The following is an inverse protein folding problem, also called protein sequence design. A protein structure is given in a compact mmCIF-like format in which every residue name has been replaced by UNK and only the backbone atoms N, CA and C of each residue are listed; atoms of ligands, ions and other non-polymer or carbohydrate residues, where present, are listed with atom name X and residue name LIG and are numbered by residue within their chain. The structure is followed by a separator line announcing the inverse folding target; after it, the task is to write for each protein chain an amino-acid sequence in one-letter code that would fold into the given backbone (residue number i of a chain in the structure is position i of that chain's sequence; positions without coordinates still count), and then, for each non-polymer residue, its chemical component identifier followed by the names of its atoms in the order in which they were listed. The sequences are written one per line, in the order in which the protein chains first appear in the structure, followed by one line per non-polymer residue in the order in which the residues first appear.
data_IF_953896124620
#
_entry.id   IF_953896124620
#
_cell.length_a   1.000
_cell.length_b   1.000
_cell.length_c   1.000
_cell.angle_alpha   90.00
_cell.angle_beta   90.00
_cell.angle_gamma   90.00
#
_symmetry.space_group_name_H-M   'P 1'
#
loop_
_entity.id
_entity.type
_entity.pdbx_description
1 polymer ?
#
# COMPACT_ATOMS: atom_id res chain seq x y z
N UNK A 1 -14.86 16.57 9.51
CA UNK A 1 -13.85 16.71 10.72
C UNK A 1 -12.99 17.28 9.64
N UNK A 2 -11.86 18.51 11.07
CA UNK A 2 -10.43 18.71 10.41
C UNK A 2 -9.59 17.48 10.30
N UNK A 3 -8.91 17.69 9.42
CA UNK A 3 -7.58 17.21 9.13
C UNK A 3 -6.73 16.43 10.22
N UNK A 4 -6.41 17.16 11.24
CA UNK A 4 -6.24 17.27 12.51
C UNK A 4 -6.77 16.56 13.77
N UNK A 5 -8.07 16.36 13.69
CA UNK A 5 -8.94 16.09 14.65
C UNK A 5 -9.28 13.80 13.65
N UNK A 6 -9.16 13.98 12.40
CA UNK A 6 -8.77 12.84 11.49
C UNK A 6 -7.66 12.34 12.11
N UNK A 7 -6.29 13.18 11.98
CA UNK A 7 -5.37 12.55 12.44
C UNK A 7 -5.22 11.66 13.92
N UNK A 8 -5.38 12.49 14.71
CA UNK A 8 -5.73 12.17 16.19
C UNK A 8 -6.41 10.68 15.98
N UNK A 9 -7.16 11.14 15.47
CA UNK A 9 -8.35 9.50 15.49
C UNK A 9 -7.79 8.55 14.58
N UNK A 10 -7.12 8.52 13.45
CA UNK A 10 -6.66 7.54 12.80
C UNK A 10 -4.96 6.58 13.70
N UNK A 11 -4.68 7.77 14.29
CA UNK A 11 -3.17 7.67 14.85
C UNK A 11 -2.31 8.07 13.81
N UNK A 12 -2.14 8.68 13.53
CA UNK A 12 -1.16 9.35 11.87
C UNK A 12 -1.03 10.86 11.65
N UNK A 13 0.06 11.02 11.45
CA UNK A 13 0.25 12.58 11.17
C UNK A 13 -0.78 13.84 10.50
N UNK A 14 -0.75 14.98 9.95
CA UNK A 14 -1.32 15.70 9.26
C UNK A 14 -1.52 15.29 8.16
N UNK A 15 -0.18 15.58 7.46
CA UNK A 15 0.55 15.09 5.90
C UNK A 15 0.17 14.01 5.94
N UNK A 16 0.17 13.10 6.01
CA UNK A 16 -0.90 11.91 5.92
C UNK A 16 -2.36 11.71 5.56
N UNK A 17 -3.03 12.16 6.81
CA UNK A 17 -4.50 12.48 6.61
C UNK A 17 -4.42 13.29 4.79
N UNK A 18 -3.52 14.20 4.82
CA UNK A 18 -3.96 14.91 3.27
C UNK A 18 -3.52 14.06 2.19
N UNK A 19 -2.46 13.17 2.56
CA UNK A 19 -1.95 12.64 1.32
C UNK A 19 -3.14 11.09 0.63
N UNK A 20 -3.89 10.64 2.12
CA UNK A 20 -4.92 9.71 1.85
C UNK A 20 -6.11 10.28 1.22
N UNK A 21 -6.15 11.66 1.81
CA UNK A 21 -7.43 12.61 0.75
C UNK A 21 -6.93 12.83 -0.99
N UNK A 22 -5.68 13.29 -0.73
CA UNK A 22 -4.97 13.30 -2.49
C UNK A 22 -5.68 12.59 -3.46
N UNK A 23 -5.62 10.97 -2.57
CA UNK A 23 -6.08 9.64 -3.72
C UNK A 23 -7.24 9.78 -3.98
N UNK A 24 -8.34 10.53 -3.20
CA UNK A 24 -9.97 10.44 -3.99
C UNK A 24 -10.26 9.25 -3.42
N UNK A 25 -9.25 8.07 -2.71
CA UNK A 25 -10.18 6.69 -1.83
C UNK A 25 -10.65 7.46 -0.86
N UNK A 26 -11.49 8.12 -0.23
CA UNK A 26 -12.04 8.19 0.66
C UNK A 26 -13.49 9.39 0.25
N UNK A 27 -14.55 8.81 0.01
CA UNK A 27 -15.28 9.43 -0.39
C UNK A 27 -15.77 10.73 0.24
N UNK A 28 -16.24 11.58 -0.31
CA UNK A 28 -17.49 12.67 0.02
C UNK A 28 -16.42 14.09 0.65
N UNK A 29 -15.25 13.99 1.05
CA UNK A 29 -14.40 14.91 0.94
C UNK A 29 -15.31 16.04 -0.04
N UNK A 30 -14.94 17.50 0.96
CA UNK A 30 -15.71 18.62 0.72
C UNK A 30 -14.24 19.34 0.66
N UNK A 31 -14.12 20.06 -0.36
CA UNK A 31 -13.24 21.51 -0.34
C UNK A 31 -14.11 22.68 -0.41
N UNK A 32 -14.51 23.58 0.98
CA UNK A 32 -15.11 24.75 0.99
C UNK A 32 -14.03 25.33 1.94
N UNK A 33 -13.41 25.85 1.46
CA UNK A 33 -12.29 26.93 1.92
C UNK A 33 -11.05 26.07 3.08
N UNK A 34 -11.46 24.69 3.38
CA UNK A 34 -10.79 23.50 3.86
C UNK A 34 -11.10 22.29 3.60
N UNK A 35 -10.14 21.75 3.81
CA UNK A 35 -10.66 20.03 3.44
C UNK A 35 -11.64 19.25 4.77
N UNK A 36 -12.44 18.61 4.64
CA UNK A 36 -13.21 18.43 5.58
C UNK A 36 -13.29 17.02 5.43
N UNK A 37 -13.12 16.30 6.34
CA UNK A 37 -12.81 14.75 6.55
C UNK A 37 -13.92 14.15 6.77
N UNK A 38 -15.23 13.28 6.23
CA UNK A 38 -16.13 12.98 6.56
C UNK A 38 -16.33 12.19 7.73
N UNK A 39 -17.17 11.92 8.98
CA UNK A 39 -17.45 11.48 10.25
C UNK A 39 -17.55 10.00 9.76
N UNK A 40 -18.75 9.66 9.18
CA UNK A 40 -18.98 7.89 8.85
C UNK A 40 -17.56 7.77 7.87
N UNK A 41 -16.80 8.24 6.97
CA UNK A 41 -15.71 7.37 6.51
C UNK A 41 -14.79 7.53 7.88
N UNK A 42 -14.02 8.05 8.88
CA UNK A 42 -13.63 8.39 9.58
C UNK A 42 -13.91 6.75 10.36
N UNK A 43 -15.12 6.85 11.09
CA UNK A 43 -15.49 6.09 12.03
C UNK A 43 -15.15 4.59 11.22
N UNK A 44 -15.99 4.41 10.45
CA UNK A 44 -15.09 3.26 9.39
C UNK A 44 -13.88 2.84 9.54
N UNK A 45 -12.76 3.93 9.02
CA UNK A 45 -11.21 3.69 9.18
C UNK A 45 -10.65 3.66 10.22
N UNK A 46 -11.85 3.59 11.63
CA UNK A 46 -11.04 3.52 13.06
C UNK A 46 -11.69 1.96 13.14
N UNK A 47 -12.75 1.46 12.80
CA UNK A 47 -13.33 0.25 13.73
C UNK A 47 -12.31 -0.98 12.07
N UNK A 48 -11.34 -0.68 10.94
CA UNK A 48 -11.01 -1.55 10.71
C UNK A 48 -9.83 -2.36 11.17
N UNK A 49 -9.85 -3.48 11.53
CA UNK A 49 -8.84 -4.55 11.78
C UNK A 49 -7.51 -4.30 11.09
N UNK A 50 -6.52 -4.90 12.08
CA UNK A 50 -5.41 -5.12 11.23
C UNK A 50 -5.36 -6.45 10.12
N UNK A 51 -4.74 -5.90 8.99
CA UNK A 51 -4.35 -7.69 8.04
C UNK A 51 -3.74 -8.74 9.03
N UNK A 52 -4.44 -9.76 8.62
CA UNK A 52 -3.57 -11.11 9.70
C UNK A 52 -2.66 -11.83 8.53
N UNK A 53 -1.73 -11.48 8.85
CA UNK A 53 -0.36 -11.99 8.13
C UNK A 53 0.03 -13.36 8.46
N UNK A 54 -0.41 -14.07 9.30
CA UNK A 54 -0.51 -15.65 9.55
C UNK A 54 -0.87 -16.37 8.80
N UNK A 55 -1.70 -16.10 7.94
CA UNK A 55 -2.25 -16.95 6.46
C UNK A 55 -1.21 -17.04 5.53
N UNK A 56 -0.03 -16.51 5.05
CA UNK A 56 0.82 -16.54 4.48
C UNK A 56 1.91 -17.37 4.84
N UNK A 57 2.27 -17.86 4.19
CA UNK A 57 2.96 -19.26 4.28
C UNK A 57 4.83 -18.51 4.05
N UNK A 58 4.44 -17.59 3.92
CA UNK A 58 6.60 -16.49 3.81
C UNK A 58 6.76 -16.11 5.37
N UNK A 59 8.32 -16.04 5.40
CA UNK A 59 8.17 -15.14 6.72
C UNK A 59 8.25 -13.94 6.81
N UNK A 60 7.82 -12.95 5.66
CA UNK A 60 7.57 -11.70 5.74
C UNK A 60 6.77 -11.21 4.26
N UNK A 61 6.09 -10.00 4.33
CA UNK A 61 6.14 -9.59 2.82
C UNK A 61 6.32 -8.21 3.11
N UNK A 62 6.56 -7.93 1.81
CA UNK A 62 6.89 -7.07 1.10
C UNK A 62 5.74 -6.09 1.23
N UNK A 63 5.90 -4.75 1.28
CA UNK A 63 4.75 -3.64 1.53
C UNK A 63 5.10 -2.13 1.10
N UNK A 64 4.13 -2.10 -0.43
CA UNK A 64 4.54 -0.95 -0.97
C UNK A 64 3.82 0.05 -0.32
N UNK A 65 4.74 1.13 -0.12
CA UNK A 65 4.13 2.47 0.61
C UNK A 65 3.70 3.39 -0.44
N UNK A 66 2.60 3.50 -0.72
CA UNK A 66 2.46 4.64 -1.85
C UNK A 66 2.37 5.88 -0.88
N UNK A 67 2.13 6.90 -2.45
CA UNK A 67 2.13 8.33 -2.09
C UNK A 67 1.00 8.62 -2.65
N UNK A 68 -0.20 9.91 -2.76
CA UNK A 68 -1.29 10.38 -3.83
C UNK A 68 -0.26 10.02 -5.36
N UNK A 69 -1.26 10.05 -6.21
CA UNK A 69 -0.87 9.96 -7.54
C UNK A 69 -0.24 11.20 -8.00
N UNK A 70 1.10 11.24 -9.12
CA UNK A 70 1.78 11.94 -9.28
C UNK A 70 2.36 11.92 -10.38
N UNK A 71 2.28 13.02 -11.78
CA UNK A 71 2.68 13.03 -13.07
C UNK A 71 3.96 12.87 -12.50
N UNK A 72 5.01 12.29 -13.42
CA UNK A 72 6.07 11.77 -13.87
C UNK A 72 6.55 11.88 -15.04
N UNK A 73 7.87 12.17 -15.52
CA UNK A 73 8.29 12.02 -17.02
C UNK A 73 8.77 10.96 -16.91
N UNK A 74 8.67 9.91 -16.97
CA UNK A 74 9.66 8.58 -17.08
C UNK A 74 8.94 7.73 -18.41
N UNK A 75 10.03 6.64 -19.14
CA UNK A 75 9.18 6.49 -20.15
C UNK A 75 8.65 5.28 -20.49
N UNK A 76 8.43 4.64 -19.02
CA UNK A 76 7.71 3.23 -19.26
C UNK A 76 6.48 3.71 -18.23
N UNK A 77 6.24 5.22 -17.68
CA UNK A 77 4.93 5.54 -17.20
C UNK A 77 4.69 6.97 -16.99
N UNK A 78 3.55 7.56 -16.72
CA UNK A 78 3.19 9.06 -16.60
C UNK A 78 2.84 9.22 -15.66
N UNK A 79 2.80 8.21 -14.74
CA UNK A 79 1.95 8.41 -13.38
C UNK A 79 2.95 7.89 -11.95
N UNK A 80 2.51 8.00 -10.81
CA UNK A 80 3.80 7.25 -9.72
C UNK A 80 2.63 7.39 -8.54
N UNK A 81 2.30 6.44 -7.51
CA UNK A 81 1.37 6.17 -6.28
C UNK A 81 0.12 5.48 -6.80
N UNK A 82 -0.53 5.86 -6.08
CA UNK A 82 -2.02 5.43 -5.95
C UNK A 82 -2.76 6.92 -6.32
N UNK A 83 -4.14 6.45 -7.08
CA UNK A 83 -5.07 7.38 -6.55
C UNK A 83 -6.67 6.93 -7.65
N UNK A 84 -7.66 6.87 -7.50
CA UNK A 84 -9.07 6.37 -7.77
C UNK A 84 -9.45 7.32 -9.05
N UNK A 85 -8.75 8.10 -9.29
CA UNK A 85 -8.79 8.52 -10.36
C UNK A 85 -7.94 8.40 -12.27
N UNK A 86 -7.18 6.84 -11.84
CA UNK A 86 -6.20 6.78 -12.66
C UNK A 86 -7.20 5.26 -12.79
N UNK A 87 -7.35 4.95 -14.27
CA UNK A 87 -7.60 3.24 -14.87
C UNK A 87 -7.24 2.62 -14.24
N UNK A 88 -7.11 1.36 -14.25
CA UNK A 88 -6.47 0.34 -14.53
C UNK A 88 -5.27 -0.22 -14.71
N UNK A 89 -4.92 0.21 -16.03
CA UNK A 89 -3.89 0.02 -16.76
C UNK A 89 -2.89 1.29 -16.33
N UNK A 90 -2.85 2.30 -15.67
CA UNK A 90 -2.64 3.45 -15.56
C UNK A 90 -2.08 3.02 -13.78
N UNK A 91 -2.69 2.39 -13.23
CA UNK A 91 -2.76 2.47 -11.81
C UNK A 91 -1.63 1.19 -11.85
N UNK A 92 -1.57 0.19 -12.66
CA UNK A 92 -0.96 -1.02 -12.63
C UNK A 92 0.35 -0.44 -12.96
N UNK A 93 0.38 0.58 -13.88
CA UNK A 93 2.13 0.95 -14.49
C UNK A 93 2.44 1.70 -13.47
N UNK A 94 2.25 2.32 -12.64
CA UNK A 94 2.36 3.63 -11.20
C UNK A 94 2.42 2.41 -10.33
N UNK A 95 2.31 1.67 -10.23
CA UNK A 95 2.60 0.37 -9.05
C UNK A 95 3.64 -0.14 -9.16
N UNK A 96 4.18 -1.04 -10.02
CA UNK A 96 4.58 -1.80 -10.65
C UNK A 96 6.31 -1.17 -10.99
N UNK A 97 6.86 0.22 -10.80
CA UNK A 97 7.99 0.48 -11.29
C UNK A 97 8.89 0.92 -10.25
N UNK A 98 10.40 0.50 -10.34
CA UNK A 98 11.49 1.69 -9.87
C UNK A 98 11.55 1.89 -8.67
N UNK A 99 11.48 0.70 -7.55
CA UNK A 99 11.53 0.84 -6.41
C UNK A 99 12.64 0.32 -6.07
N UNK A 100 13.39 0.90 -5.06
CA UNK A 100 14.55 0.70 -3.80
C UNK A 100 14.04 0.02 -2.78
N UNK A 101 14.55 -1.54 -3.28
CA UNK A 101 14.47 -2.22 -2.39
C UNK A 101 15.63 -3.80 -2.64
N UNK A 102 15.14 -4.75 -1.94
CA UNK A 102 15.63 -6.30 -2.25
C UNK A 102 14.27 -6.77 -2.84
N UNK A 103 15.21 -6.94 -4.65
CA UNK A 103 13.99 -7.80 -5.76
C UNK A 103 13.96 -9.40 -4.77
N UNK A 104 14.52 -9.74 -4.16
CA UNK A 104 14.21 -11.11 -3.98
C UNK A 104 13.66 -11.42 -2.78
N UNK A 105 13.53 -10.64 -2.05
CA UNK A 105 12.53 -10.55 -1.03
C UNK A 105 11.17 -10.54 -1.39
N UNK A 106 10.98 -9.72 -1.65
CA UNK A 106 10.13 -9.09 -2.52
C UNK A 106 9.34 -10.52 -3.68
N UNK A 107 10.02 -10.89 -4.33
CA UNK A 107 9.47 -12.40 -4.91
C UNK A 107 9.28 -13.46 -4.30
N UNK A 108 10.42 -13.46 -3.25
CA UNK A 108 9.88 -14.28 -2.08
C UNK A 108 8.50 -14.38 -1.64
N UNK A 109 7.67 -13.18 -1.27
CA UNK A 109 6.36 -12.71 -1.03
C UNK A 109 5.44 -13.56 -1.71
N UNK A 110 5.43 -13.02 -2.79
CA UNK A 110 4.93 -13.64 -3.61
C UNK A 110 3.39 -12.53 -3.85
N UNK A 111 3.51 -11.33 -3.21
CA UNK A 111 1.66 -10.83 -3.08
C UNK A 111 3.04 -9.31 -2.43
N UNK A 112 2.80 -8.06 -2.84
CA UNK A 112 2.62 -6.47 -2.69
C UNK A 112 1.59 -6.17 -2.25
N UNK A 113 1.22 -6.31 -1.05
CA UNK A 113 -0.06 -5.05 -0.90
C UNK A 113 0.83 -3.77 -0.82
N UNK A 114 -0.10 -2.76 -1.30
CA UNK A 114 0.33 -1.26 -1.37
C UNK A 114 -0.95 -0.67 -0.54
N UNK A 115 -0.13 0.10 0.34
CA UNK A 115 -0.85 0.82 1.77
C UNK A 115 -0.70 2.26 1.22
N UNK A 116 -1.44 3.05 1.66
CA UNK A 116 -2.01 4.14 1.79
C UNK A 116 -2.31 4.73 3.27
N UNK A 117 -1.54 5.36 3.83
CA UNK A 117 -1.68 5.93 5.51
C UNK A 117 -2.30 4.59 6.29
N UNK A 118 -1.13 3.72 5.92
CA UNK A 118 -0.89 2.38 6.64
C UNK A 118 -2.32 1.89 6.21
N UNK A 119 -3.59 1.80 5.34
CA UNK A 119 -4.41 1.48 4.62
C UNK A 119 -3.95 0.38 3.63
N UNK A 120 -4.39 -0.67 2.93
CA UNK A 120 -4.50 -1.24 2.12
C UNK A 120 -5.45 -1.41 1.30
N UNK A 121 -4.86 -0.80 -0.25
CA UNK A 121 -5.41 -0.13 -1.27
C UNK A 121 -5.16 -0.56 -2.80
N UNK A 122 -4.10 -1.46 -3.06
CA UNK A 122 -4.28 -2.21 -3.77
C UNK A 122 -3.29 -3.55 -3.36
N UNK A 123 -3.75 -4.72 -4.14
CA UNK A 123 -2.60 -5.83 -4.10
C UNK A 123 -2.26 -6.26 -5.41
N UNK A 124 -0.71 -6.09 -5.47
CA UNK A 124 -0.07 -6.36 -6.46
C UNK A 124 0.23 -8.01 -6.38
N UNK A 125 0.59 -9.05 -7.34
CA UNK A 125 0.96 -10.74 -7.63
C UNK A 125 1.58 -10.60 -8.67
N UNK A 126 2.27 -11.65 -8.64
CA UNK A 126 3.29 -12.24 -10.23
C UNK A 126 4.55 -11.06 -10.35
N UNK A 127 5.29 -11.43 -8.57
CA UNK A 127 6.17 -10.72 -8.84
C UNK A 127 8.02 -11.68 -8.49
N UNK A 128 7.82 -12.88 -9.25
CA UNK A 128 8.73 -13.69 -9.79
C UNK A 128 10.00 -13.34 -10.59
N UNK A 129 9.33 -11.78 -11.48
CA UNK A 129 10.31 -11.65 -11.96
C UNK A 129 10.71 -10.14 -11.80
N UNK A 130 12.27 -9.37 -12.19
CA UNK A 130 12.19 -8.58 -11.91
C UNK A 130 13.86 -7.70 -12.91
N UNK A 131 13.64 -6.68 -13.19
CA UNK A 131 14.47 -5.55 -13.80
C UNK A 131 14.96 -4.51 -12.88
N UNK A 132 16.36 -4.09 -13.10
CA UNK A 132 16.99 -3.36 -12.26
C UNK A 132 17.61 -2.19 -13.05
N UNK A 133 17.18 -1.02 -13.02
CA UNK A 133 17.32 0.50 -13.70
C UNK A 133 18.94 0.38 -14.15
N UNK A 134 19.57 -0.64 -14.08
CA UNK A 134 21.27 -0.19 -14.51
C UNK A 134 21.96 0.38 -13.42
N UNK A 135 20.96 1.13 -11.91
CA UNK A 135 22.69 1.64 -11.24
C UNK A 135 22.78 0.68 -9.89
N UNK A 136 23.87 0.65 -9.67
CA UNK A 136 24.85 -0.11 -8.83
C UNK A 136 24.53 0.27 -7.63
N UNK A 137 24.79 -0.82 -6.54
CA UNK A 137 24.27 -0.44 -4.93
C UNK A 137 23.04 0.02 -4.09
N UNK A 138 23.07 0.98 -3.17
CA UNK A 138 22.27 1.10 -2.43
C UNK A 138 21.44 1.93 -3.24
N UNK A 139 21.87 2.74 -4.45
CA UNK A 139 20.87 3.50 -5.01
C UNK A 139 19.71 2.89 -6.48
N UNK A 140 20.03 1.37 -6.88
CA UNK A 140 19.52 0.43 -7.83
C UNK A 140 17.78 0.19 -7.06
N UNK A 141 17.35 0.21 -8.33
CA UNK A 141 15.77 0.18 -8.62
C UNK A 141 15.83 -0.75 -9.00
N UNK A 142 14.20 -1.60 -8.79
CA UNK A 142 14.00 -2.38 -9.21
C UNK A 142 12.31 -2.36 -9.89
N UNK A 143 12.12 -3.04 -10.89
CA UNK A 143 10.70 -2.83 -11.20
C UNK A 143 10.15 -4.53 -11.96
N UNK A 144 8.71 -4.93 -11.66
CA UNK A 144 8.25 -5.81 -11.74
C UNK A 144 7.34 -6.27 -12.19
N UNK A 145 7.98 -6.48 -14.26
CA UNK A 145 7.11 -6.04 -15.39
C UNK A 145 5.99 -7.38 -15.75
N UNK A 146 5.95 -8.35 -14.70
CA UNK A 146 5.17 -9.41 -14.66
C UNK A 146 3.79 -8.84 -13.83
N UNK A 147 4.03 -7.92 -12.75
CA UNK A 147 3.23 -7.87 -11.51
C UNK A 147 1.67 -7.44 -12.08
N UNK A 148 1.11 -8.13 -11.48
CA UNK A 148 -0.37 -7.95 -11.99
C UNK A 148 -1.33 -7.52 -11.00
N UNK A 149 -2.59 -6.92 -11.06
CA UNK A 149 -3.61 -6.22 -10.11
C UNK A 149 -4.35 -7.43 -9.81
N UNK A 150 -3.95 -8.00 -8.74
CA UNK A 150 -4.88 -8.61 -7.93
C UNK A 150 -6.17 -8.12 -7.42
N UNK A 151 -5.94 -6.68 -6.89
CA UNK A 151 -6.89 -5.43 -6.65
C UNK A 151 -6.70 -4.31 -6.02
N UNK A 152 -8.14 -3.76 -6.25
CA UNK A 152 -8.00 -2.40 -5.54
C UNK A 152 -9.08 -1.96 -4.66
N UNK A 153 -8.89 -0.69 -4.02
CA UNK A 153 -10.20 -0.15 -3.91
C UNK A 153 -10.32 1.58 -4.46
N UNK A 154 -11.69 1.90 -5.10
CA UNK A 154 -12.28 3.23 -4.69
C UNK A 154 -12.72 4.14 -3.95
N UNK A 155 -13.16 3.22 -2.93
CA UNK A 155 -13.90 3.68 -1.75
C UNK A 155 -13.36 2.95 -0.21
N UNK A 156 -12.70 3.30 0.11
CA UNK A 156 -11.74 3.03 1.66
C UNK A 156 -12.72 2.66 3.01
N UNK A 157 -13.69 3.29 2.72
CA UNK A 157 -14.77 3.62 3.77
C UNK A 157 -15.90 2.37 3.46
N UNK A 158 -16.00 2.02 2.13
CA UNK A 158 -16.77 0.67 2.37
C UNK A 158 -16.39 0.06 1.19
N UNK A 159 -14.81 -0.82 1.35
CA UNK A 159 -14.55 -1.89 0.80
C UNK A 159 -14.84 -2.80 -0.11
N UNK A 160 -14.51 -2.33 -1.58
CA UNK A 160 -15.16 -3.69 -2.42
C UNK A 160 -14.03 -3.60 -3.66
N UNK A 161 -13.57 -4.77 -3.87
CA UNK A 161 -12.34 -5.39 -4.83
C UNK A 161 -13.02 -4.61 -5.92
N UNK A 162 -12.17 -3.59 -6.66
CA UNK A 162 -12.58 -2.79 -8.29
C UNK A 162 -12.00 -3.50 -9.15
N UNK A 163 -11.12 -4.45 -8.88
CA UNK A 163 -10.82 -5.67 -10.00
C UNK A 163 -11.75 -6.50 -9.76
N UNK A 164 -12.12 -7.13 -10.95
CA UNK A 164 -12.73 -8.99 -11.45
C UNK A 164 -11.71 -9.97 -11.39
N UNK A 165 -10.77 -10.27 -10.67
CA UNK A 165 -9.35 -11.11 -10.97
C UNK A 165 -9.78 -12.63 -11.35
N UNK A 166 -9.61 -12.86 -12.43
CA UNK A 166 -10.04 -14.31 -12.91
C UNK A 166 -9.36 -15.29 -12.19
N UNK A 167 -7.93 -15.18 -11.55
CA UNK A 167 -7.37 -15.61 -10.73
C UNK A 167 -8.10 -16.14 -9.22
N UNK A 168 -8.55 -17.36 -8.48
CA UNK A 168 -8.81 -17.56 -7.58
C UNK A 168 -8.26 -17.03 -6.25
N UNK A 169 -6.86 -17.17 -6.55
CA UNK A 169 -5.74 -17.24 -5.52
C UNK A 169 -5.68 -14.99 -5.26
N UNK A 170 -5.73 -14.61 -6.62
CA UNK A 170 -5.84 -12.97 -6.66
C UNK A 170 -7.09 -12.72 -5.92
N UNK A 171 -8.16 -13.38 -6.13
CA UNK A 171 -9.44 -12.72 -5.26
C UNK A 171 -9.29 -12.98 -3.91
N UNK A 172 -8.84 -14.40 -3.61
CA UNK A 172 -8.81 -14.80 -2.19
C UNK A 172 -7.39 -13.62 -1.63
N UNK A 173 -6.42 -13.21 -1.74
CA UNK A 173 -5.88 -12.03 -1.78
C UNK A 173 -5.90 -11.07 -1.17
N UNK A 174 -6.41 -10.83 -2.33
CA UNK A 174 -7.54 -8.87 -2.26
C UNK A 174 -8.50 -9.16 -1.06
N UNK A 175 -9.29 -10.30 -0.90
CA UNK A 175 -10.12 -10.39 0.36
C UNK A 175 -9.64 -10.48 1.55
N UNK A 176 -8.48 -10.87 1.60
CA UNK A 176 -7.77 -10.82 2.77
C UNK A 176 -7.35 -9.47 3.37
N UNK A 177 -6.64 -8.87 2.53
CA UNK A 177 -5.96 -7.69 2.10
C UNK A 177 -6.63 -6.20 2.34
N UNK A 178 -7.68 -6.05 1.30
CA UNK A 178 -8.23 -5.05 1.07
C UNK A 178 -8.61 -4.29 2.22
N UNK A 179 -8.04 -3.02 2.59
CA UNK A 179 -9.27 -2.12 3.46
C UNK A 179 -8.64 -2.39 4.49
N UNK A 180 -7.67 -3.47 5.18
CA UNK A 180 -7.10 -3.74 6.03
C UNK A 180 -5.78 -2.81 6.63
N UNK A 181 -5.70 -2.05 8.16
CA UNK A 181 -4.76 -1.91 8.84
C UNK A 181 -3.54 -2.52 8.61
N UNK A 182 -2.52 -2.14 7.70
CA UNK A 182 -1.44 -2.42 7.71
C UNK A 182 0.34 -1.62 7.80
N UNK A 183 0.36 -1.59 9.27
CA UNK A 183 1.72 -0.24 9.20
C UNK A 183 2.60 -1.02 9.21
N UNK A 184 3.61 -0.17 8.97
CA UNK A 184 5.24 -0.50 8.40
C UNK A 184 6.01 0.59 8.69
N UNK A 185 7.05 0.44 9.48
CA UNK A 185 8.10 0.91 10.06
C UNK A 185 9.61 1.08 8.40
N UNK A 186 9.67 1.91 8.06
CA UNK A 186 10.83 2.05 7.17
C UNK A 186 11.39 3.47 6.65
N UNK A 187 12.43 3.74 5.87
CA UNK A 187 13.18 4.92 5.48
C UNK A 187 13.02 4.46 3.97
N UNK A 188 12.17 4.28 3.31
CA UNK A 188 11.80 3.29 1.56
C UNK A 188 10.73 3.46 1.31
N UNK A 189 10.35 3.70 -0.07
CA UNK A 189 9.13 3.07 -0.49
C UNK A 189 8.56 1.82 -0.47
N UNK A 190 9.69 0.24 -0.16
CA UNK A 190 9.00 -0.46 0.13
C UNK A 190 9.55 -0.92 1.80
N UNK A 191 8.70 -1.36 2.57
CA UNK A 191 8.77 -1.97 3.59
C UNK A 191 8.97 -3.89 4.06
N UNK A 192 9.40 -3.97 4.89
CA UNK A 192 9.04 -5.68 5.16
C UNK A 192 8.18 -5.99 6.68
N UNK A 193 7.61 -6.85 6.20
CA UNK A 193 6.34 -6.71 7.41
C UNK A 193 6.56 -8.34 8.29
N UNK A 194 7.20 -8.98 9.06
CA UNK A 194 7.02 -10.29 9.76
C UNK A 194 5.65 -11.09 9.40
N UNK A 195 5.66 -12.09 9.27
CA UNK A 195 4.26 -12.70 8.81
C UNK A 195 3.93 -13.48 10.13
N UNK A 196 4.58 -13.64 11.14
CA UNK A 196 4.61 -14.16 12.41
C UNK A 196 5.26 -13.33 13.60
N UNK A 197 4.90 -12.55 14.56
CA UNK A 197 5.69 -12.15 15.85
C UNK A 197 6.86 -13.05 15.59
N UNK A 198 7.52 -11.94 15.86
CA UNK A 198 9.11 -12.66 16.37
C UNK A 198 8.67 -12.57 18.16
N UNK A 199 8.93 -13.61 18.11
CA UNK A 199 9.12 -13.63 19.93
C UNK A 199 9.94 -12.84 20.46
N UNK A 200 10.15 -11.60 20.75
CA UNK A 200 11.14 -10.47 21.46
C UNK A 200 12.19 -11.50 22.44
N UNK A 201 13.22 -12.38 22.57
CA UNK A 201 13.88 -12.56 23.29
C UNK A 201 14.54 -11.51 24.52
N UNK A 202 13.79 -11.64 25.45
CA UNK A 202 14.00 -10.34 26.64
C UNK A 202 15.47 -10.36 26.61
N UNK A 203 16.00 -8.94 26.53
CA UNK A 203 17.20 -8.05 26.16
C UNK A 203 18.57 -8.55 27.35
N UNK A 204 18.87 -9.18 27.28
CA UNK A 204 20.23 -9.37 27.96
C UNK A 204 20.84 -8.36 28.60
N UNK A 205 20.36 -7.90 29.81
CA UNK A 205 21.16 -6.59 30.19
C UNK A 205 22.36 -7.54 30.81
N UNK A 206 23.49 -6.76 30.13
CA UNK A 206 25.24 -7.37 30.12
C UNK A 206 26.23 -6.57 31.11
N UNK A 207 25.88 -6.41 31.89
CA UNK A 207 27.09 -5.19 33.35
C UNK A 207 28.09 -4.69 32.81
#
# INVERSE_FOLDING_TARGET
MTTGQAGAALGCSIPTVKKLLATGVVPGVRETGRQVFPLAALQQLQARSAADLTAFGTAEVAVLRSDAPARVDEVDREWIGFGTGLDQVQLLAALSGWWRCDPARVAAGDVLPVTVAGFVVAVLTGLAEWEADGTIGTAARFRFPKARLAGYLTDLAAPANAADPADPEDARLAGLLLGKRLPSVSGGPIAYVPTRPTTDQPATEGE
#
